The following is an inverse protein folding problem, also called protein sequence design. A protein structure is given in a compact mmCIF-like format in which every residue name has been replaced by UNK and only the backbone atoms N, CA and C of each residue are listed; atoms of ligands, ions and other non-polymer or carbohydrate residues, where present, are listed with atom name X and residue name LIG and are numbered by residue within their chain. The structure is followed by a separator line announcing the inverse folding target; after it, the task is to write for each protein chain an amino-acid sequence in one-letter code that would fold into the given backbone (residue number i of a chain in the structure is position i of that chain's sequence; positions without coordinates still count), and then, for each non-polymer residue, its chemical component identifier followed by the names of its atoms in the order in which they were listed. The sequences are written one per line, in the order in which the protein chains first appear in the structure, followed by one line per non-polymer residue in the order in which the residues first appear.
data_IF_002197369371
#
_entry.id   IF_002197369371
#
_cell.length_a   1.000
_cell.length_b   1.000
_cell.length_c   1.000
_cell.angle_alpha   90.00
_cell.angle_beta   90.00
_cell.angle_gamma   90.00
#
_symmetry.space_group_name_H-M   'P 1'
#
loop_
_entity.id
_entity.type
_entity.pdbx_description
1 polymer ?
#
# COMPACT_ATOMS: atom_id res chain seq x y z
N UNK A 1 -37.15 -21.87 27.40
CA UNK A 1 -36.80 -21.55 26.06
C UNK A 1 -36.12 -20.27 25.65
N UNK A 2 -36.82 -19.53 26.06
CA UNK A 2 -36.61 -17.91 25.93
C UNK A 2 -35.54 -17.15 26.78
N UNK A 3 -35.04 -17.70 27.43
CA UNK A 3 -33.87 -17.76 28.36
C UNK A 3 -32.54 -18.06 27.57
N UNK A 4 -32.51 -18.95 27.12
CA UNK A 4 -31.61 -19.52 26.49
C UNK A 4 -31.34 -19.07 24.70
N UNK A 5 -32.37 -18.41 24.37
CA UNK A 5 -32.68 -17.35 23.24
C UNK A 5 -31.77 -15.76 23.37
N UNK A 6 -32.00 -15.31 25.24
CA UNK A 6 -31.59 -14.17 25.47
C UNK A 6 -29.58 -14.43 25.60
N UNK A 7 -29.41 -15.42 26.01
CA UNK A 7 -27.67 -16.00 26.22
C UNK A 7 -26.80 -16.03 24.86
N UNK A 8 -27.82 -16.76 23.94
CA UNK A 8 -27.65 -16.64 22.32
C UNK A 8 -27.39 -15.31 21.67
N UNK A 9 -27.89 -14.36 22.18
CA UNK A 9 -28.25 -13.26 21.34
C UNK A 9 -27.10 -12.11 22.19
N UNK A 10 -26.89 -12.23 23.60
CA UNK A 10 -25.51 -11.71 23.83
C UNK A 10 -23.86 -12.51 23.91
N UNK A 11 -23.89 -13.30 23.35
CA UNK A 11 -23.11 -14.34 23.20
C UNK A 11 -22.66 -13.59 21.56
N UNK A 12 -23.69 -13.73 20.25
CA UNK A 12 -23.35 -13.09 19.54
C UNK A 12 -22.71 -11.53 19.66
N UNK A 13 -23.23 -10.80 20.48
CA UNK A 13 -23.49 -9.50 20.54
C UNK A 13 -21.95 -9.62 21.12
N UNK A 14 -21.27 -10.05 21.89
CA UNK A 14 -19.82 -10.00 22.25
C UNK A 14 -19.03 -10.16 21.38
N UNK A 15 -19.07 -11.36 20.15
CA UNK A 15 -18.41 -12.02 19.29
C UNK A 15 -17.74 -10.82 18.45
N UNK A 16 -18.98 -9.81 17.71
CA UNK A 16 -18.93 -8.94 16.89
C UNK A 16 -18.17 -7.71 17.68
N UNK A 17 -17.61 -7.30 18.78
CA UNK A 17 -16.38 -5.99 18.92
C UNK A 17 -15.30 -6.36 18.80
N UNK A 18 -15.04 -7.73 18.32
CA UNK A 18 -13.66 -8.01 17.80
C UNK A 18 -13.09 -7.78 16.68
N UNK A 19 -13.35 -6.83 15.82
CA UNK A 19 -13.08 -6.66 14.87
C UNK A 19 -12.34 -5.31 14.92
N UNK A 20 -10.91 -5.41 15.43
CA UNK A 20 -9.93 -4.12 15.54
C UNK A 20 -9.27 -4.76 14.22
N UNK A 21 -9.57 -4.05 12.91
CA UNK A 21 -9.11 -4.14 11.34
C UNK A 21 -8.02 -2.67 11.85
N UNK A 22 -6.88 -2.95 11.89
CA UNK A 22 -6.20 -2.01 12.24
C UNK A 22 -5.74 -1.25 10.51
N UNK A 23 -6.58 0.01 10.25
CA UNK A 23 -6.22 0.54 9.57
C UNK A 23 -4.96 1.38 9.14
N UNK A 24 -3.63 0.29 8.01
CA UNK A 24 -2.53 0.93 8.00
C UNK A 24 -2.61 2.40 6.79
N UNK A 25 -2.46 3.09 7.22
CA UNK A 25 -2.53 4.47 6.90
C UNK A 25 -0.92 4.90 6.42
N UNK A 26 -0.68 4.19 5.22
CA UNK A 26 0.69 4.91 4.06
C UNK A 26 0.66 5.95 4.11
N UNK A 27 1.86 7.13 4.37
CA UNK A 27 2.06 8.61 4.87
C UNK A 27 2.44 8.56 3.37
N UNK A 28 2.06 9.49 2.74
CA UNK A 28 2.86 10.03 1.43
C UNK A 28 3.39 10.78 1.66
N UNK A 29 4.98 10.49 0.75
CA UNK A 29 6.28 11.29 1.11
C UNK A 29 6.13 12.60 0.51
N UNK A 30 6.96 13.75 1.60
CA UNK A 30 6.39 14.95 1.67
C UNK A 30 7.33 15.79 0.54
N UNK A 31 8.05 14.96 -0.08
CA UNK A 31 8.93 15.74 -1.15
C UNK A 31 9.03 14.54 -1.98
N UNK A 32 8.57 14.64 -3.36
CA UNK A 32 8.87 13.68 -4.53
C UNK A 32 9.74 14.26 -5.49
N UNK A 33 10.74 13.89 -6.35
CA UNK A 33 11.40 14.23 -6.94
C UNK A 33 11.16 13.64 -8.51
N UNK A 34 10.63 14.85 -8.84
CA UNK A 34 10.04 14.30 -10.30
C UNK A 34 11.37 14.95 -11.49
N UNK A 35 11.83 13.60 -12.31
CA UNK A 35 12.66 13.42 -12.79
C UNK A 35 11.83 13.52 -14.31
N UNK A 36 11.99 14.42 -15.14
CA UNK A 36 11.01 14.49 -16.15
C UNK A 36 11.48 13.92 -17.47
N UNK A 37 12.53 12.89 -17.16
CA UNK A 37 13.39 12.63 -18.62
C UNK A 37 14.81 11.23 -17.80
N UNK A 38 14.13 10.38 -18.05
CA UNK A 38 15.22 9.42 -17.76
C UNK A 38 16.31 9.41 -18.94
N UNK A 39 17.79 8.91 -18.44
CA UNK A 39 18.74 8.98 -19.95
C UNK A 39 18.11 7.49 -20.35
N UNK A 40 18.67 7.45 -21.69
CA UNK A 40 18.38 5.99 -22.46
C UNK A 40 18.88 4.41 -21.52
N UNK A 41 19.69 4.62 -21.02
CA UNK A 41 20.26 3.57 -20.33
C UNK A 41 19.79 3.17 -19.02
N UNK A 42 18.66 3.10 -18.92
CA UNK A 42 17.66 2.72 -17.83
C UNK A 42 17.47 0.94 -17.86
N UNK A 43 17.33 0.54 -17.07
CA UNK A 43 17.06 -1.13 -17.14
C UNK A 43 15.27 -1.38 -16.33
N UNK A 44 14.93 -2.27 -17.18
CA UNK A 44 13.47 -2.29 -16.23
C UNK A 44 13.17 -3.93 -15.35
N UNK A 45 13.18 -3.37 -14.40
CA UNK A 45 12.81 -4.52 -13.02
C UNK A 45 11.04 -5.01 -12.58
N UNK A 46 10.68 -5.51 -12.33
CA UNK A 46 10.18 -6.38 -11.58
C UNK A 46 9.80 -6.29 -10.14
N UNK A 47 9.30 -5.39 -9.27
CA UNK A 47 9.58 -5.86 -7.53
C UNK A 47 8.28 -6.04 -7.44
N UNK A 48 7.78 -7.41 -6.73
CA UNK A 48 6.49 -7.58 -6.09
C UNK A 48 5.33 -6.76 -7.35
N UNK A 49 5.72 -7.50 -8.28
CA UNK A 49 4.62 -7.76 -9.46
C UNK A 49 4.76 -5.67 -10.25
N UNK A 50 4.83 -5.26 -9.47
CA UNK A 50 5.04 -3.98 -10.30
C UNK A 50 6.43 -3.42 -10.92
N UNK A 51 6.43 -2.54 -11.79
CA UNK A 51 7.41 -2.20 -12.91
C UNK A 51 8.07 -1.12 -12.35
N UNK A 52 9.49 -0.76 -12.48
CA UNK A 52 10.48 0.06 -11.50
C UNK A 52 11.05 0.05 -13.04
N UNK A 53 11.72 1.49 -13.01
CA UNK A 53 12.52 1.44 -13.89
C UNK A 53 14.48 2.02 -13.03
N UNK A 54 15.38 0.99 -13.35
CA UNK A 54 16.26 1.04 -12.24
C UNK A 54 17.15 2.10 -13.84
N UNK A 55 18.19 3.43 -12.70
CA UNK A 55 19.07 4.06 -13.49
C UNK A 55 19.65 4.41 -12.01
N UNK A 56 21.19 4.22 -12.30
CA UNK A 56 21.90 5.23 -11.06
C UNK A 56 22.03 4.55 -9.98
N UNK A 57 22.08 3.43 -10.18
CA UNK A 57 21.22 2.78 -8.43
C UNK A 57 20.11 3.37 -7.64
N UNK A 58 18.99 4.16 -8.37
CA UNK A 58 17.87 4.10 -7.93
C UNK A 58 16.81 4.06 -8.67
N UNK A 59 15.45 3.80 -8.14
CA UNK A 59 14.38 2.95 -8.59
C UNK A 59 14.09 4.10 -9.29
N UNK A 60 13.04 4.03 -9.58
CA UNK A 60 12.09 5.22 -10.86
C UNK A 60 10.56 4.58 -11.28
N UNK A 61 10.01 5.10 -10.56
CA UNK A 61 8.14 4.74 -11.02
C UNK A 61 7.56 6.15 -11.83
N UNK A 62 7.38 5.30 -13.31
CA UNK A 62 6.69 6.28 -14.38
C UNK A 62 5.20 7.10 -13.54
N UNK A 63 5.31 8.20 -13.61
CA UNK A 63 3.95 9.08 -13.60
C UNK A 63 3.46 9.84 -14.70
N UNK A 64 1.79 10.20 -14.81
CA UNK A 64 1.62 11.52 -16.00
C UNK A 64 2.60 12.52 -16.15
N UNK A 65 3.65 12.83 -15.28
CA UNK A 65 4.40 14.07 -15.52
C UNK A 65 5.96 13.73 -15.50
N UNK A 66 6.06 12.43 -15.25
CA UNK A 66 7.89 12.26 -15.58
C UNK A 66 7.99 11.01 -14.88
N UNK A 67 9.06 10.47 -14.00
CA UNK A 67 9.78 9.82 -13.12
C UNK A 67 9.72 10.34 -12.14
N UNK A 68 9.35 9.30 -10.85
CA UNK A 68 9.47 9.67 -9.59
C UNK A 68 9.84 8.77 -9.09
N UNK A 69 11.40 9.25 -7.81
CA UNK A 69 12.45 8.11 -7.19
C UNK A 69 11.80 7.73 -5.91
N UNK A 70 11.60 6.23 -6.18
CA UNK A 70 11.04 5.27 -4.93
C UNK A 70 12.21 4.69 -4.46
N UNK A 71 11.86 4.63 -3.21
CA UNK A 71 12.72 3.59 -2.46
C UNK A 71 11.95 2.37 -2.48
N UNK A 72 12.23 1.02 -3.27
CA UNK A 72 11.90 -0.03 -3.53
C UNK A 72 12.12 -1.13 -2.46
#
# INVERSE_FOLDING_TARGET
MMKYLVYALVLVFALNLSSCARRVVVAQPASVTVVKKLPRQYKVVRVKGKRYYFFNGNHYRKTRNGFVLVRV
#
